data_IF_480269859732
#
_entry.id   IF_480269859732
#
_cell.length_a   1.000
_cell.length_b   1.000
_cell.length_c   1.000
_cell.angle_alpha   90.00
_cell.angle_beta   90.00
_cell.angle_gamma   90.00
#
_symmetry.space_group_name_H-M   'P 1'
#
loop_
_entity.id
_entity.type
_entity.pdbx_description
1 polymer ?
#
# COMPACT_ATOMS: atom_id res chain seq x y z
N UNK A 1 28.47 -12.40 -13.59
CA UNK A 1 27.43 -11.00 -14.16
C UNK A 1 26.76 -10.18 -12.90
N UNK A 2 26.04 -10.84 -12.02
CA UNK A 2 25.25 -10.40 -10.41
C UNK A 2 25.97 -9.87 -9.65
N UNK A 3 27.67 -10.34 -9.31
CA UNK A 3 28.27 -9.50 -8.16
C UNK A 3 28.65 -8.24 -8.75
N UNK A 4 29.27 -7.99 -10.15
CA UNK A 4 29.90 -6.53 -10.79
C UNK A 4 28.79 -5.33 -10.53
N UNK A 5 27.17 -5.90 -10.76
CA UNK A 5 26.38 -4.55 -10.98
C UNK A 5 25.99 -4.28 -9.27
N UNK A 6 25.95 -5.57 -8.52
CA UNK A 6 25.72 -4.84 -7.26
C UNK A 6 26.52 -3.98 -6.72
N UNK A 7 28.42 -4.71 -6.81
CA UNK A 7 29.53 -3.39 -6.69
C UNK A 7 29.44 -2.66 -7.19
N UNK A 8 28.97 -2.10 -8.58
CA UNK A 8 28.41 -0.57 -9.15
C UNK A 8 27.78 0.04 -8.60
N UNK A 9 26.53 -0.45 -8.46
CA UNK A 9 24.99 -0.11 -7.47
C UNK A 9 26.07 0.75 -5.83
N UNK A 10 26.62 -0.14 -5.12
CA UNK A 10 27.18 0.16 -3.79
C UNK A 10 28.09 1.34 -4.24
N UNK A 11 29.07 1.35 -5.20
CA UNK A 11 30.27 2.44 -5.30
C UNK A 11 29.60 3.55 -5.94
N UNK A 12 28.36 3.65 -6.75
CA UNK A 12 27.64 4.93 -7.02
C UNK A 12 26.53 5.48 -5.94
N UNK A 13 26.17 4.66 -4.91
CA UNK A 13 25.77 5.20 -3.55
C UNK A 13 27.09 5.89 -2.78
N UNK A 14 27.98 4.77 -2.64
CA UNK A 14 28.97 6.01 -1.89
C UNK A 14 29.73 6.89 -2.34
N UNK A 15 30.00 6.73 -3.77
CA UNK A 15 30.49 8.27 -4.67
C UNK A 15 29.13 9.42 -4.24
N UNK A 16 28.36 9.44 -4.48
CA UNK A 16 27.23 10.34 -3.67
C UNK A 16 27.44 11.01 -2.52
N UNK A 17 27.53 10.00 -1.40
CA UNK A 17 28.19 10.54 -0.15
C UNK A 17 29.78 10.92 -0.36
N UNK A 18 30.92 10.76 -1.18
CA UNK A 18 32.03 11.12 -0.98
C UNK A 18 32.42 12.03 -1.41
N UNK A 19 31.53 13.00 -2.39
CA UNK A 19 31.71 13.49 -2.89
C UNK A 19 31.83 15.15 -2.47
N UNK A 20 31.64 15.05 -1.38
CA UNK A 20 31.97 16.80 -0.89
C UNK A 20 32.45 16.82 0.44
N UNK A 21 33.68 16.94 0.65
CA UNK A 21 34.55 17.69 1.66
C UNK A 21 34.45 18.82 2.68
N UNK A 22 33.93 18.92 3.77
CA UNK A 22 34.39 19.81 4.80
C UNK A 22 32.81 20.41 4.37
N UNK A 23 32.64 21.10 5.72
CA UNK A 23 31.88 21.77 6.78
C UNK A 23 30.54 20.92 7.11
N UNK A 24 30.30 20.68 8.65
CA UNK A 24 29.16 20.02 8.63
C UNK A 24 27.90 20.50 8.01
N UNK A 25 27.39 19.64 7.01
CA UNK A 25 26.92 20.12 5.80
C UNK A 25 25.45 19.79 6.41
N UNK A 26 24.81 20.55 6.30
CA UNK A 26 23.31 20.90 6.75
C UNK A 26 22.64 19.71 5.53
N UNK A 27 22.07 18.78 6.12
CA UNK A 27 21.16 18.29 5.40
C UNK A 27 19.88 18.94 4.05
N UNK A 28 20.32 18.55 2.95
CA UNK A 28 19.43 19.59 2.02
C UNK A 28 17.90 19.60 2.48
N UNK A 29 17.29 20.47 2.16
CA UNK A 29 15.61 20.37 2.99
C UNK A 29 14.69 20.52 1.66
N UNK A 30 15.46 20.12 0.83
CA UNK A 30 14.32 19.73 -0.70
C UNK A 30 15.20 18.88 -1.59
N UNK A 31 14.12 19.00 -2.43
CA UNK A 31 14.60 17.65 -3.49
C UNK A 31 15.52 18.03 -4.59
N UNK A 32 16.96 17.99 -5.15
CA UNK A 32 18.04 18.28 -5.44
C UNK A 32 17.57 18.63 -7.02
N UNK A 33 17.64 19.79 -7.53
CA UNK A 33 17.42 20.27 -9.05
C UNK A 33 18.57 20.57 -9.60
N UNK A 34 18.55 19.51 -10.94
CA UNK A 34 19.88 20.01 -12.16
C UNK A 34 19.32 20.07 -13.20
N UNK A 35 20.36 20.89 -14.63
CA UNK A 35 19.71 21.25 -15.65
C UNK A 35 18.74 21.55 -15.26
N UNK A 36 18.73 23.45 -14.85
CA UNK A 36 17.41 24.00 -14.63
C UNK A 36 16.03 23.66 -14.55
N UNK A 37 15.88 22.60 -13.67
CA UNK A 37 15.04 22.05 -13.55
C UNK A 37 14.67 20.74 -14.37
N UNK A 38 14.81 20.47 -15.39
CA UNK A 38 14.73 19.13 -16.20
C UNK A 38 15.19 17.99 -15.34
N UNK A 39 15.69 17.95 -14.24
CA UNK A 39 16.05 16.90 -13.66
C UNK A 39 16.13 16.89 -12.05
N UNK A 40 14.86 16.62 -11.73
CA UNK A 40 14.27 16.64 -10.09
C UNK A 40 15.07 15.37 -9.22
N UNK A 41 15.76 15.35 -8.66
CA UNK A 41 15.98 13.80 -7.44
C UNK A 41 15.45 14.86 -6.16
N UNK A 42 14.87 13.08 -5.51
CA UNK A 42 14.05 13.21 -4.41
C UNK A 42 14.96 11.86 -3.57
N UNK A 43 14.65 11.93 -2.25
CA UNK A 43 14.95 10.62 -1.48
C UNK A 43 13.80 10.44 -0.50
N UNK A 44 13.93 9.44 0.10
CA UNK A 44 12.65 8.85 1.04
C UNK A 44 13.51 7.85 1.69
N UNK A 45 14.03 8.14 3.37
CA UNK A 45 14.60 7.50 4.23
C UNK A 45 13.94 7.16 5.57
N UNK A 46 13.36 5.79 5.82
CA UNK A 46 13.49 5.58 7.02
C UNK A 46 13.78 4.51 7.48
N UNK A 47 13.66 5.02 8.74
CA UNK A 47 13.95 3.86 10.08
C UNK A 47 12.66 3.48 10.95
N UNK A 48 12.19 2.31 11.11
CA UNK A 48 11.18 1.95 11.87
C UNK A 48 11.46 0.97 13.19
N UNK A 49 11.64 0.96 13.96
CA UNK A 49 11.91 0.08 14.98
C UNK A 49 10.92 -0.49 16.45
N UNK A 50 10.42 -1.55 16.64
CA UNK A 50 9.88 -2.00 17.57
C UNK A 50 10.86 -2.83 18.34
N UNK A 51 10.55 -2.94 19.67
CA UNK A 51 11.25 -4.07 20.62
C UNK A 51 10.39 -5.87 20.61
N UNK A 52 9.59 -5.48 19.94
CA UNK A 52 8.63 -6.27 19.91
C UNK A 52 8.65 -7.31 18.60
N UNK A 53 9.21 -8.46 18.27
CA UNK A 53 8.97 -9.67 17.14
C UNK A 53 7.63 -10.44 17.21
N UNK A 54 6.98 -10.22 15.53
CA UNK A 54 5.54 -10.98 16.05
C UNK A 54 6.20 -12.20 15.48
N UNK A 55 6.88 -12.95 16.19
CA UNK A 55 6.96 -14.59 15.80
C UNK A 55 6.05 -15.28 16.06
N UNK A 56 5.66 -15.45 17.17
CA UNK A 56 3.97 -16.22 17.45
C UNK A 56 2.97 -16.01 16.59
N UNK A 57 2.74 -15.51 15.45
CA UNK A 57 1.78 -15.85 14.73
C UNK A 57 0.64 -14.77 14.68
N UNK A 58 1.25 -13.62 15.49
CA UNK A 58 0.52 -12.24 15.38
C UNK A 58 -0.04 -11.65 14.25
N UNK A 59 1.27 -11.39 13.68
CA UNK A 59 1.13 -10.79 12.06
C UNK A 59 0.65 -9.60 11.70
N UNK A 60 0.08 -9.10 12.40
CA UNK A 60 -0.67 -7.81 12.47
C UNK A 60 0.31 -7.07 11.43
N UNK A 61 1.39 -6.30 10.94
CA UNK A 61 2.38 -5.60 10.71
C UNK A 61 2.95 -6.20 9.55
N UNK A 62 3.08 -7.13 9.26
CA UNK A 62 3.68 -7.86 8.26
C UNK A 62 3.13 -7.86 6.38
N UNK A 63 3.83 -7.29 5.39
CA UNK A 63 3.33 -7.07 4.42
C UNK A 63 3.39 -8.36 3.23
N UNK A 64 4.90 -9.25 3.80
CA UNK A 64 5.28 -10.42 3.43
C UNK A 64 5.71 -10.88 4.57
N UNK A 65 6.45 -12.02 3.96
CA UNK A 65 7.10 -12.69 5.45
C UNK A 65 8.99 -11.90 6.06
N UNK A 66 9.23 -10.77 5.20
CA UNK A 66 10.13 -10.37 5.89
C UNK A 66 10.21 -8.88 5.91
N UNK A 67 9.22 -8.25 5.86
CA UNK A 67 9.07 -6.76 5.63
C UNK A 67 7.56 -6.69 6.90
N UNK A 68 8.27 -6.34 8.20
CA UNK A 68 6.73 -5.83 9.33
C UNK A 68 6.97 -3.88 9.45
N UNK A 69 5.78 -3.17 9.23
CA UNK A 69 5.93 -2.15 8.90
C UNK A 69 6.63 -1.47 10.06
N UNK A 70 6.48 -2.12 11.44
CA UNK A 70 7.08 -0.95 12.40
C UNK A 70 8.08 -1.42 12.62
N UNK A 71 9.34 -2.34 11.97
CA UNK A 71 10.10 -2.94 11.96
C UNK A 71 10.75 -2.90 10.39
N UNK A 72 10.74 -1.75 9.84
CA UNK A 72 11.58 -1.29 8.56
C UNK A 72 12.91 -0.35 8.13
N UNK A 73 13.62 -0.63 7.42
CA UNK A 73 14.27 -0.04 7.15
C UNK A 73 14.09 0.40 5.50
N UNK A 74 13.70 1.43 5.30
CA UNK A 74 13.25 2.14 3.82
C UNK A 74 14.41 3.11 3.30
N UNK A 75 14.98 2.82 2.08
CA UNK A 75 15.65 3.47 1.57
C UNK A 75 15.14 4.07 -0.20
N UNK A 76 14.35 5.11 -0.35
CA UNK A 76 14.20 5.28 -2.05
C UNK A 76 14.48 6.28 -2.75
N UNK A 77 14.78 6.18 -3.74
CA UNK A 77 15.08 7.04 -4.80
C UNK A 77 14.35 7.71 -5.73
N UNK A 78 13.99 8.76 -6.03
CA UNK A 78 12.72 9.58 -7.37
C UNK A 78 13.57 10.48 -7.96
N UNK A 79 13.17 10.05 -9.13
CA UNK A 79 13.66 11.61 -10.18
C UNK A 79 12.12 11.76 -10.86
N UNK A 80 12.40 12.79 -11.33
CA UNK A 80 11.21 13.42 -12.45
C UNK A 80 12.28 14.05 -13.72
N UNK A 81 11.96 13.79 -14.30
CA UNK A 81 12.81 13.78 -15.84
C UNK A 81 12.18 14.48 -17.13
N UNK A 82 11.93 15.57 -17.05
CA UNK A 82 11.60 16.51 -17.76
C UNK A 82 12.06 16.51 -19.26
N UNK A 83 11.52 15.87 -20.19
CA UNK A 83 11.45 15.81 -21.14
C UNK A 83 11.33 16.72 -22.37
N UNK A 84 10.27 17.10 -22.52
CA UNK A 84 9.86 18.60 -23.06
C UNK A 84 8.81 19.15 -21.78
N UNK A 85 8.34 20.45 -22.22
CA UNK A 85 7.43 20.88 -21.70
C UNK A 85 6.09 19.86 -20.97
N UNK A 86 5.69 18.93 -21.73
CA UNK A 86 4.26 18.56 -21.86
C UNK A 86 4.60 16.64 -21.69
N UNK A 87 6.08 16.41 -21.06
CA UNK A 87 6.42 14.88 -21.10
C UNK A 87 7.36 14.88 -20.15
N UNK A 88 7.38 13.87 -19.49
CA UNK A 88 8.62 13.99 -18.46
C UNK A 88 7.96 12.39 -17.73
N UNK A 89 9.34 11.75 -17.50
CA UNK A 89 9.46 10.73 -17.20
C UNK A 89 9.79 10.74 -15.45
N UNK A 90 8.84 9.74 -14.46
CA UNK A 90 8.60 9.81 -13.16
C UNK A 90 9.54 8.12 -12.97
N UNK A 91 10.45 8.11 -12.28
CA UNK A 91 10.80 6.81 -12.04
C UNK A 91 10.93 6.98 -10.08
N UNK A 92 11.03 6.02 -9.39
CA UNK A 92 11.09 5.54 -8.24
C UNK A 92 12.16 4.64 -7.74
N UNK A 93 12.85 4.00 -7.14
CA UNK A 93 13.54 2.84 -7.07
C UNK A 93 13.73 3.16 -5.40
N UNK A 94 13.42 1.56 -4.88
CA UNK A 94 13.47 1.19 -3.64
C UNK A 94 14.29 -0.21 -2.56
N UNK A 95 14.64 0.03 -1.84
CA UNK A 95 15.46 -0.97 -0.71
C UNK A 95 14.74 -1.22 0.33
N UNK A 96 14.49 -2.16 0.91
CA UNK A 96 14.01 -2.34 1.93
C UNK A 96 14.55 -3.07 2.97
N UNK A 97 14.47 -3.15 4.55
CA UNK A 97 15.85 -3.75 5.41
C UNK A 97 17.23 -4.19 4.30
N UNK A 98 17.55 -3.39 3.17
CA UNK A 98 18.59 -3.79 3.00
C UNK A 98 19.15 -4.73 1.51
N UNK A 99 17.44 -5.55 1.37
CA UNK A 99 17.42 -6.27 -0.09
C UNK A 99 17.50 -5.63 -1.11
N UNK A 100 17.61 -6.41 -2.46
CA UNK A 100 17.30 -5.41 -3.84
C UNK A 100 16.80 -4.63 -3.56
N UNK A 101 17.96 -3.77 -4.74
CA UNK A 101 16.79 -2.34 -5.01
C UNK A 101 16.12 -2.38 -6.00
N UNK A 102 14.68 -2.42 -5.98
CA UNK A 102 13.74 -2.76 -7.12
C UNK A 102 13.04 -1.63 -7.73
N UNK A 103 12.78 -1.30 -8.78
CA UNK A 103 11.82 -0.28 -9.44
C UNK A 103 10.20 -0.51 -8.47
N UNK A 104 10.17 0.78 -7.96
CA UNK A 104 8.79 0.86 -7.86
C UNK A 104 7.85 1.62 -7.94
N UNK A 105 8.46 2.39 -8.88
CA UNK A 105 7.76 3.36 -9.81
C UNK A 105 8.50 3.41 -11.18
N UNK A 106 8.04 3.62 -12.59
CA UNK A 106 8.44 4.05 -13.64
C UNK A 106 7.61 4.11 -14.66
N UNK A 107 7.08 5.21 -15.17
CA UNK A 107 5.73 5.64 -15.86
C UNK A 107 6.70 7.37 -16.63
N UNK A 108 5.92 7.08 -17.86
CA UNK A 108 5.70 8.36 -18.82
C UNK A 108 4.42 9.12 -18.39
N UNK A 109 5.02 10.68 -18.12
CA UNK A 109 3.43 11.27 -17.96
C UNK A 109 3.43 11.96 -19.13
N UNK A 110 2.56 12.24 -19.55
CA UNK A 110 1.85 13.30 -21.19
C UNK A 110 0.61 14.21 -20.76
N UNK A 111 0.74 15.91 -20.40
CA UNK A 111 0.37 15.99 -20.84
C UNK A 111 -0.13 17.09 -21.92
N UNK A 112 -1.17 16.71 -22.48
CA UNK A 112 -0.92 16.99 -24.33
C UNK A 112 -1.77 18.34 -24.13
N UNK A 113 -2.15 18.88 -23.26
CA UNK A 113 -2.83 20.40 -23.05
C UNK A 113 -2.18 20.85 -22.37
N UNK A 114 -1.97 22.50 -22.29
CA UNK A 114 -1.49 23.70 -21.22
C UNK A 114 -2.78 23.87 -20.52
N UNK A 115 -3.51 24.34 -21.26
CA UNK A 115 -4.43 25.07 -20.59
C UNK A 115 -5.95 23.76 -20.33
N UNK A 116 -5.62 23.18 -20.86
CA UNK A 116 -6.63 22.11 -20.04
C UNK A 116 -5.67 20.82 -19.27
N UNK A 117 -7.02 20.37 -18.02
CA UNK A 117 -6.20 19.62 -17.15
C UNK A 117 -6.32 18.54 -16.84
N UNK A 118 -5.01 17.75 -17.99
CA UNK A 118 -5.38 16.42 -18.84
C UNK A 118 -4.58 15.84 -18.66
N UNK A 119 -3.75 14.63 -17.78
CA UNK A 119 -2.72 13.75 -17.32
C UNK A 119 -2.94 12.70 -17.88
N UNK A 120 -2.02 12.44 -18.74
CA UNK A 120 -1.82 10.55 -19.16
C UNK A 120 -0.85 10.12 -18.77
N UNK A 121 -0.78 8.98 -17.60
CA UNK A 121 -0.06 8.08 -17.47
C UNK A 121 0.51 6.90 -18.09
N UNK A 122 1.81 5.90 -18.50
CA UNK A 122 2.03 4.69 -18.85
C UNK A 122 3.00 4.24 -18.16
N UNK A 123 3.06 2.71 -17.63
CA UNK A 123 4.08 2.06 -17.03
C UNK A 123 3.51 1.98 -16.06
N UNK A 124 4.26 1.87 -14.95
CA UNK A 124 4.16 1.47 -13.72
C UNK A 124 3.71 2.52 -12.54
N UNK A 125 2.73 2.80 -12.88
CA UNK A 125 1.91 3.99 -12.05
C UNK A 125 1.55 3.83 -10.69
N UNK A 126 0.85 5.37 -10.42
CA UNK A 126 0.29 5.35 -8.74
C UNK A 126 -0.92 4.77 -8.67
N UNK A 127 -1.24 4.13 -7.27
CA UNK A 127 -2.55 3.65 -7.10
C UNK A 127 -3.73 4.73 -7.65
N UNK A 128 -4.53 4.13 -8.61
CA UNK A 128 -5.55 4.41 -8.68
C UNK A 128 -6.91 4.79 -7.80
N UNK A 129 -7.02 3.60 -6.75
CA UNK A 129 -8.08 2.99 -5.77
C UNK A 129 -7.37 3.68 -4.57
N UNK A 130 -8.53 4.91 -3.68
CA UNK A 130 -7.75 4.87 -2.05
C UNK A 130 -7.16 6.11 -2.42
N UNK A 131 -7.33 6.65 -1.19
CA UNK A 131 -6.71 7.92 -0.47
C UNK A 131 -5.28 7.12 0.13
N UNK A 132 -4.95 6.23 0.93
CA UNK A 132 -3.73 6.55 2.06
C UNK A 132 -2.99 5.41 0.81
N UNK A 133 -2.88 5.04 0.39
CA UNK A 133 -2.11 4.66 -0.88
C UNK A 133 -0.84 5.50 -1.30
N UNK A 134 -1.64 6.87 -1.20
CA UNK A 134 -0.91 7.80 -1.53
C UNK A 134 0.11 8.53 -0.43
N UNK A 135 0.06 8.27 0.44
CA UNK A 135 0.34 8.83 1.81
C UNK A 135 1.09 7.59 2.85
N UNK A 136 1.38 6.65 1.96
CA UNK A 136 2.15 5.62 2.81
C UNK A 136 3.89 5.60 3.03
N UNK A 137 4.37 6.88 2.64
CA UNK A 137 5.26 7.43 2.83
C UNK A 137 5.63 8.19 4.18
N UNK A 138 6.52 8.17 5.12
CA UNK A 138 6.34 8.53 5.97
C UNK A 138 5.89 10.00 6.55
N UNK A 139 6.26 10.93 5.43
CA UNK A 139 5.76 12.63 5.60
C UNK A 139 4.32 12.74 5.70
N UNK A 140 3.60 11.94 4.84
CA UNK A 140 2.15 11.69 4.54
C UNK A 140 1.47 10.58 5.38
N UNK A 141 1.49 9.71 6.25
CA UNK A 141 1.29 9.14 7.68
C UNK A 141 2.10 9.62 8.88
N UNK A 142 0.95 10.16 9.78
CA UNK A 142 1.50 10.60 11.06
C UNK A 142 1.51 9.73 12.02
N UNK A 143 1.22 8.37 11.68
CA UNK A 143 1.46 7.77 12.23
C UNK A 143 2.76 6.36 11.83
N UNK A 144 3.07 5.74 12.43
CA UNK A 144 4.22 4.58 11.79
C UNK A 144 3.80 3.42 11.05
N UNK A 145 2.71 2.34 11.55
CA UNK A 145 1.30 1.69 11.25
C UNK A 145 0.89 2.20 9.98
N UNK A 146 0.15 1.44 9.26
CA UNK A 146 -0.59 1.36 7.90
C UNK A 146 -2.46 0.89 8.16
N UNK A 147 -2.96 1.27 7.60
CA UNK A 147 -4.41 1.05 8.22
C UNK A 147 -4.75 -0.94 7.27
N UNK A 148 -5.78 -1.03 8.27
CA UNK A 148 -5.48 -2.67 8.09
C UNK A 148 -5.90 -3.10 6.42
N UNK A 149 -6.57 -2.25 6.39
CA UNK A 149 -7.35 -2.88 4.40
C UNK A 149 -6.20 -2.66 3.96
N UNK A 150 -4.73 -2.06 4.09
CA UNK A 150 -3.91 -1.69 3.44
C UNK A 150 -2.67 -2.85 3.75
N UNK A 151 -3.12 -3.38 5.04
CA UNK A 151 -1.54 -4.33 5.44
C UNK A 151 -2.48 -5.32 5.59
N UNK A 152 -3.29 -5.59 7.02
CA UNK A 152 -3.58 -7.09 7.21
C UNK A 152 -3.84 -7.99 6.00
N UNK A 153 -2.69 -8.72 5.88
CA UNK A 153 -2.57 -9.93 5.24
C UNK A 153 -3.86 -11.21 5.28
N UNK A 154 -4.74 -11.30 4.59
CA UNK A 154 -5.80 -11.99 4.78
C UNK A 154 -5.86 -13.52 4.07
N UNK A 155 -6.65 -14.50 4.15
CA UNK A 155 -6.12 -15.83 3.82
C UNK A 155 -6.41 -15.98 2.34
N UNK A 156 -6.39 -14.82 1.53
CA UNK A 156 -6.78 -15.21 -0.01
C UNK A 156 -5.40 -15.47 -0.60
N UNK A 157 -4.93 -16.13 -1.24
CA UNK A 157 -4.46 -16.11 -1.99
C UNK A 157 -4.52 -16.20 -3.85
N UNK A 158 -3.90 -15.27 -4.78
CA UNK A 158 -4.08 -15.40 -6.26
C UNK A 158 -3.06 -16.74 -6.98
N UNK A 159 -2.55 -17.59 -6.24
CA UNK A 159 -1.74 -18.50 -6.97
C UNK A 159 -2.42 -19.57 -6.04
N UNK A 160 -3.03 -20.21 -5.63
CA UNK A 160 -4.05 -21.08 -4.15
C UNK A 160 -4.87 -20.50 -4.24
N UNK A 161 -5.72 -21.97 -4.07
CA UNK A 161 -7.48 -22.12 -4.14
C UNK A 161 -8.06 -23.15 -3.15
N UNK A 162 -8.56 -22.19 -1.65
CA UNK A 162 -9.65 -23.47 -1.45
C UNK A 162 -10.37 -24.39 -2.99
N UNK A 163 -10.86 -25.87 -1.65
CA UNK A 163 -11.65 -26.76 -2.45
C UNK A 163 -13.04 -26.50 -1.96
N UNK A 164 -12.85 -26.42 -0.65
CA UNK A 164 -14.52 -26.24 0.14
C UNK A 164 -14.58 -24.78 0.77
N UNK A 165 -15.51 -24.76 1.82
CA UNK A 165 -15.70 -23.34 2.40
C UNK A 165 -15.13 -23.52 4.09
N UNK A 166 -14.21 -25.21 4.22
CA UNK A 166 -13.88 -25.70 5.43
C UNK A 166 -12.49 -25.84 5.11
N UNK A 167 -12.14 -25.42 4.02
CA UNK A 167 -10.57 -25.08 3.58
C UNK A 167 -10.09 -23.57 3.97
N UNK A 168 -11.15 -22.54 3.79
CA UNK A 168 -11.22 -21.33 3.88
C UNK A 168 -11.35 -21.13 5.50
N UNK A 169 -12.07 -22.16 5.89
CA UNK A 169 -12.11 -21.63 7.79
C UNK A 169 -11.25 -22.17 8.33
N UNK A 170 -10.71 -23.19 7.47
CA UNK A 170 -9.22 -23.70 8.12
C UNK A 170 -8.20 -22.76 8.11
N UNK A 171 -8.33 -22.02 7.30
CA UNK A 171 -6.98 -20.49 7.18
C UNK A 171 -7.37 -19.72 7.81
N UNK A 172 -8.17 -18.92 8.48
CA UNK A 172 -8.68 -18.30 9.35
C UNK A 172 -8.01 -17.85 10.51
N UNK A 173 -7.69 -16.72 10.48
CA UNK A 173 -6.36 -15.70 11.14
C UNK A 173 -5.20 -16.44 10.54
N UNK A 174 -5.27 -16.84 9.60
CA UNK A 174 -3.64 -17.17 9.36
C UNK A 174 -2.71 -17.13 7.59
N UNK A 175 -3.63 -15.69 7.39
CA UNK A 175 -3.05 -14.97 5.96
C UNK A 175 -1.60 -14.68 6.17
N UNK A 176 -1.11 -15.25 6.91
CA UNK A 176 1.01 -14.77 6.75
C UNK A 176 1.22 -16.01 6.15
N UNK A 177 0.61 -17.43 6.19
CA UNK A 177 0.34 -18.73 5.88
C UNK A 177 -0.62 -19.23 4.95
N UNK A 178 -1.08 -18.96 4.20
CA UNK A 178 -3.04 -19.63 4.17
C UNK A 178 -2.18 -21.36 2.99
N UNK A 179 -2.37 -22.47 2.91
CA UNK A 179 -2.57 -23.45 2.13
C UNK A 179 -3.61 -23.80 1.81
N UNK A 180 -3.59 -24.10 0.54
CA UNK A 180 -4.90 -24.52 -0.30
C UNK A 180 -4.50 -25.91 -1.01
N UNK A 181 -5.16 -26.29 -1.07
CA UNK A 181 -5.25 -27.91 -2.04
C UNK A 181 -4.85 -27.94 -3.78
N UNK A 182 -5.36 -26.64 -4.02
CA UNK A 182 -5.99 -26.19 -5.59
C UNK A 182 -4.70 -25.02 -5.79
N UNK A 183 -3.86 -25.43 -7.18
CA UNK A 183 -2.83 -24.14 -7.56
C UNK A 183 -1.38 -24.37 -6.37
N UNK A 184 -0.54 -23.55 -6.56
CA UNK A 184 0.87 -23.64 -5.68
C UNK A 184 0.62 -24.49 -4.73
N UNK A 185 1.22 -25.28 -4.27
CA UNK A 185 1.12 -25.88 -2.95
C UNK A 185 2.09 -25.15 -2.28
N UNK A 186 3.42 -23.80 -2.63
CA UNK A 186 4.10 -23.40 -1.96
C UNK A 186 3.86 -22.79 -0.75
N UNK A 187 4.17 -22.24 -0.19
CA UNK A 187 3.87 -21.73 1.45
C UNK A 187 4.16 -20.01 0.67
N UNK A 188 2.57 -19.07 0.77
CA UNK A 188 3.10 -18.01 0.22
C UNK A 188 2.24 -17.21 1.27
N UNK A 189 2.49 -15.90 1.64
CA UNK A 189 1.29 -15.14 2.49
C UNK A 189 -0.07 -14.47 1.24
N UNK A 190 -0.64 -14.53 2.38
CA UNK A 190 -2.38 -14.08 1.21
C UNK A 190 -2.21 -12.37 1.08
N UNK A 191 -3.63 -11.68 0.41
CA UNK A 191 -3.51 -10.24 -0.07
C UNK A 191 -4.13 -9.89 0.79
N UNK A 192 -3.90 -8.35 0.81
CA UNK A 192 -4.46 -7.75 1.91
C UNK A 192 -5.54 -6.88 0.97
N UNK A 193 -6.71 -6.47 1.42
CA UNK A 193 -7.92 -5.90 0.73
C UNK A 193 -7.63 -4.37 -0.72
N UNK A 194 -6.51 -4.20 -0.21
CA UNK A 194 -5.61 -2.98 -1.14
C UNK A 194 -4.67 -2.78 -0.27
N UNK A 195 -2.94 -3.30 -1.49
CA UNK A 195 -1.85 -2.89 -1.30
C UNK A 195 -1.20 -1.52 -1.09
N UNK A 196 -1.36 -1.05 -0.42
CA UNK A 196 0.00 0.41 -0.86
C UNK A 196 1.42 0.27 -1.64
N UNK A 197 2.14 -0.88 -1.23
CA UNK A 197 3.50 -0.92 -0.95
C UNK A 197 3.78 -1.72 -2.35
N UNK A 198 2.84 -2.05 -3.51
CA UNK A 198 3.62 -1.95 -4.80
C UNK A 198 2.35 -1.31 -5.79
N UNK A 199 3.18 -0.79 -6.78
CA UNK A 199 2.51 0.06 -8.14
C UNK A 199 2.16 -1.34 -8.97
N UNK A 200 1.15 -1.04 -10.06
CA UNK A 200 0.33 -2.03 -10.58
C UNK A 200 1.01 -1.20 -12.19
N UNK A 201 1.44 -1.92 -13.58
CA UNK A 201 1.70 -1.73 -14.82
C UNK A 201 0.38 -1.50 -15.41
N UNK A 202 0.15 -0.43 -16.22
CA UNK A 202 -0.86 0.03 -17.34
C UNK A 202 -0.75 1.15 -17.67
N UNK A 203 -1.89 2.23 -17.53
CA UNK A 203 -2.33 3.11 -18.31
C UNK A 203 -3.42 4.01 -17.26
N UNK A 204 -3.27 5.05 -17.06
CA UNK A 204 -4.11 6.29 -16.31
C UNK A 204 -4.25 7.63 -17.05
N UNK A 205 -5.95 7.69 -16.67
CA UNK A 205 -5.70 9.20 -17.52
C UNK A 205 -6.65 9.93 -16.26
N UNK A 206 -6.32 11.01 -15.87
CA UNK A 206 -6.69 12.06 -15.04
C UNK A 206 -7.36 13.35 -15.80
N UNK A 207 -8.47 13.38 -15.87
CA UNK A 207 -9.33 15.08 -15.88
C UNK A 207 -9.72 15.85 -14.69
N UNK A 208 -9.45 17.01 -14.97
CA UNK A 208 -10.29 18.23 -14.12
C UNK A 208 -9.09 18.69 -13.17
N UNK A 209 -9.65 19.41 -12.72
CA UNK A 209 -8.70 20.74 -11.64
C UNK A 209 -8.61 19.85 -10.40
N UNK A 210 -7.51 20.28 -9.40
CA UNK A 210 -7.38 20.25 -8.36
C UNK A 210 -8.72 20.27 -7.11
N UNK A 211 -10.14 20.70 -7.70
CA UNK A 211 -11.11 21.26 -6.94
C UNK A 211 -12.25 20.04 -6.63
N UNK A 212 -12.00 19.56 -8.33
CA UNK A 212 -12.90 18.19 -9.22
C UNK A 212 -12.24 17.55 -10.01
N UNK A 213 -11.68 16.21 -9.56
CA UNK A 213 -11.48 15.51 -10.91
C UNK A 213 -11.40 13.92 -11.00
N UNK A 214 -11.12 13.29 -11.91
CA UNK A 214 -12.04 11.83 -12.14
C UNK A 214 -10.37 11.21 -12.68
N UNK A 215 -10.25 9.94 -12.31
CA UNK A 215 -9.14 9.11 -12.66
C UNK A 215 -9.78 7.90 -13.20
N UNK A 216 -9.48 7.37 -14.44
CA UNK A 216 -9.64 6.06 -14.56
C UNK A 216 -8.29 5.03 -14.86
N UNK A 217 -8.07 4.26 -14.41
CA UNK A 217 -6.95 3.20 -14.67
C UNK A 217 -7.43 1.66 -15.21
N UNK A 218 -6.59 1.22 -16.43
CA UNK A 218 -5.85 -0.23 -16.84
C UNK A 218 -5.29 -1.10 -16.78
N UNK A 219 -5.42 -1.66 -15.89
CA UNK A 219 -3.71 -2.17 -15.09
C UNK A 219 -3.56 -3.71 -15.29
N UNK A 220 -2.47 -4.51 -15.35
CA UNK A 220 -2.21 -5.17 -15.15
C UNK A 220 -2.33 -6.66 -14.08
N UNK A 221 -2.82 -5.77 -12.83
CA UNK A 221 -3.05 -6.71 -11.58
C UNK A 221 -4.44 -6.29 -11.42
N UNK A 222 -4.73 -6.39 -9.72
CA UNK A 222 -5.79 -5.59 -9.05
C UNK A 222 -5.53 -4.92 -8.05
N UNK A 223 -6.27 -4.17 -6.81
CA UNK A 223 -6.37 -3.64 -5.99
C UNK A 223 -5.19 -4.26 -4.76
N UNK A 224 -5.59 -5.54 -4.65
CA UNK A 224 -4.80 -6.52 -3.62
C UNK A 224 -3.79 -6.95 -4.61
N UNK A 225 -3.36 -7.43 -5.50
CA UNK A 225 -2.49 -8.23 -6.18
C UNK A 225 -1.72 -7.08 -7.07
N UNK A 226 -1.10 -5.60 -7.60
CA UNK A 226 -0.57 -5.13 -8.14
C UNK A 226 0.87 -5.73 -9.28
N UNK A 227 0.92 -5.86 -10.66
CA UNK A 227 1.58 -6.80 -11.05
C UNK A 227 2.46 -6.13 -11.99
N UNK A 228 3.65 -6.59 -12.56
CA UNK A 228 4.32 -5.85 -14.00
C UNK A 228 3.99 -6.62 -14.87
N UNK A 229 4.13 -7.81 -14.77
CA UNK A 229 3.42 -8.58 -16.01
C UNK A 229 2.14 -9.58 -15.25
N UNK A 230 0.91 -9.19 -16.34
CA UNK A 230 -0.13 -9.84 -16.48
C UNK A 230 0.57 -11.61 -16.16
N UNK A 231 -0.63 -12.24 -16.07
CA UNK A 231 -0.36 -13.85 -15.44
C UNK A 231 -1.85 -14.53 -15.42
N UNK A 232 -2.94 -13.92 -16.02
CA UNK A 232 -4.12 -14.22 -15.55
C UNK A 232 -5.13 -13.96 -16.46
N UNK A 233 -4.48 -13.23 -18.07
CA UNK A 233 -5.29 -12.39 -19.54
C UNK A 233 -6.48 -11.30 -19.08
N UNK A 234 -6.15 -11.42 -17.44
CA UNK A 234 -7.32 -10.37 -17.26
C UNK A 234 -6.59 -8.73 -16.79
N UNK A 235 -7.67 -8.14 -16.99
CA UNK A 235 -7.22 -6.39 -16.68
C UNK A 235 -8.49 -5.99 -15.24
N UNK A 236 -7.22 -4.85 -14.97
CA UNK A 236 -8.12 -4.44 -13.68
C UNK A 236 -8.58 -3.47 -14.59
N UNK A 237 -9.56 -2.90 -14.34
CA UNK A 237 -10.75 -1.34 -14.24
C UNK A 237 -10.44 -0.71 -13.28
N UNK A 238 -10.08 0.58 -12.09
CA UNK A 238 -10.14 1.27 -11.66
C UNK A 238 -10.51 2.79 -11.71
N UNK A 239 -11.29 3.09 -10.75
CA UNK A 239 -11.85 4.83 -11.47
C UNK A 239 -11.50 5.32 -10.07
N UNK A 240 -11.56 6.33 -9.67
CA UNK A 240 -11.83 7.12 -8.66
C UNK A 240 -11.92 8.98 -9.01
N UNK A 241 -12.94 9.37 -8.19
CA UNK A 241 -13.53 10.74 -7.92
C UNK A 241 -13.22 11.66 -6.56
N UNK A 242 -12.44 12.76 -7.13
CA UNK A 242 -12.22 13.27 -5.77
C UNK A 242 -12.74 14.93 -6.06
N UNK A 243 -13.23 15.40 -4.97
CA UNK A 243 -14.00 16.36 -4.70
C UNK A 243 -13.26 17.52 -3.62
N UNK A 244 -13.27 18.85 -4.04
CA UNK A 244 -12.87 19.55 -2.63
C UNK A 244 -13.30 20.75 -2.74
N UNK A 245 -14.94 20.76 -1.90
CA UNK A 245 -15.64 21.63 -1.74
C UNK A 245 -15.33 22.89 -1.38
N UNK A 246 -14.31 22.34 -0.26
CA UNK A 246 -13.45 24.10 0.09
C UNK A 246 -11.99 23.78 0.55
N UNK A 247 -11.44 24.77 1.04
CA UNK A 247 -10.10 24.48 1.12
C UNK A 247 -9.48 23.73 2.69
N UNK A 248 -10.59 23.28 3.41
CA UNK A 248 -10.59 22.67 4.60
C UNK A 248 -11.09 20.99 4.02
N UNK A 249 -12.06 21.09 3.21
CA UNK A 249 -12.22 19.49 2.84
C UNK A 249 -12.15 19.39 1.49
N UNK A 250 -11.65 17.58 1.36
CA UNK A 250 -11.87 16.84 0.84
C UNK A 250 -12.47 15.57 0.71
N UNK A 251 -13.21 15.09 -0.53
CA UNK A 251 -14.14 13.69 -0.42
C UNK A 251 -13.99 12.91 -1.83
N UNK A 252 -13.70 12.19 -1.57
CA UNK A 252 -13.26 10.66 -2.41
C UNK A 252 -14.18 9.34 -2.58
N UNK A 253 -14.04 8.79 -4.06
CA UNK A 253 -14.86 7.46 -4.23
C UNK A 253 -13.94 6.53 -4.98
N UNK A 254 -13.96 5.52 -4.96
CA UNK A 254 -13.30 4.48 -5.77
C UNK A 254 -14.13 3.62 -5.74
N UNK A 255 -13.75 2.92 -7.48
CA UNK A 255 -14.17 1.72 -7.23
C UNK A 255 -13.23 0.92 -8.86
N UNK A 256 -12.71 -0.23 -8.36
CA UNK A 256 -12.75 -1.35 -9.12
C UNK A 256 -12.66 -2.98 -9.10
N UNK A 257 -12.34 -3.27 -10.59
CA UNK A 257 -12.71 -4.56 -11.04
C UNK A 257 -11.54 -5.16 -11.70
N UNK A 258 -10.76 -6.10 -11.27
CA UNK A 258 -9.96 -7.38 -12.04
C UNK A 258 -9.83 -8.63 -11.81
N UNK A 259 -9.57 -9.53 -12.45
CA UNK A 259 -9.15 -10.56 -12.29
C UNK A 259 -8.12 -10.72 -11.13
N UNK A 260 -8.39 -11.65 -10.13
CA UNK A 260 -7.17 -11.97 -9.50
C UNK A 260 -6.49 -13.10 -9.16
N UNK A 261 -7.17 -14.39 -10.08
CA UNK A 261 -6.40 -15.90 -9.96
C UNK A 261 -5.67 -15.74 -10.94
N UNK A 262 -4.73 -16.44 -10.50
CA UNK A 262 -3.46 -16.80 -11.72
C UNK A 262 -4.08 -17.53 -12.59
N UNK A 263 -3.97 -18.01 -13.70
CA UNK A 263 -3.98 -18.38 -15.03
C UNK A 263 -3.77 -20.53 -14.60
N UNK A 264 -3.02 -20.67 -14.00
CA UNK A 264 -2.31 -22.19 -13.89
C UNK A 264 -3.31 -22.34 -12.44
N UNK A 265 -3.63 -21.64 -11.63
CA UNK A 265 -4.62 -22.01 -10.26
C UNK A 265 -6.24 -21.99 -10.96
N UNK A 266 -6.20 -20.95 -11.83
CA UNK A 266 -7.91 -21.22 -12.53
C UNK A 266 -8.01 -22.03 -13.28
N UNK A 267 -7.28 -22.83 -14.20
CA UNK A 267 -6.87 -24.11 -14.93
C UNK A 267 -7.08 -25.32 -14.00
N UNK A 268 -6.55 -25.19 -13.11
CA UNK A 268 -6.44 -26.58 -12.49
C UNK A 268 -8.19 -26.60 -11.66
N UNK A 269 -8.46 -25.37 -10.89
CA UNK A 269 -10.13 -25.21 -10.46
C UNK A 269 -10.78 -25.88 -11.49
N UNK A 270 -11.04 -25.13 -12.55
CA UNK A 270 -11.91 -25.53 -13.73
C UNK A 270 -11.64 -26.88 -14.31
N UNK A 271 -10.77 -27.48 -14.25
CA UNK A 271 -10.83 -29.08 -14.47
C UNK A 271 -11.64 -29.78 -13.47
N UNK A 272 -12.11 -29.25 -12.57
CA UNK A 272 -12.01 -29.59 -10.74
C UNK A 272 -13.76 -29.32 -10.86
N UNK A 273 -14.35 -28.41 -11.91
CA UNK A 273 -15.74 -28.08 -12.10
C UNK A 273 -15.75 -26.55 -11.77
N UNK A 274 -14.73 -25.91 -11.48
CA UNK A 274 -14.84 -24.52 -10.87
C UNK A 274 -15.57 -23.82 -11.69
N UNK A 275 -15.80 -22.76 -11.57
CA UNK A 275 -16.13 -21.19 -12.01
C UNK A 275 -15.15 -20.44 -12.49
N UNK A 276 -15.57 -20.18 -14.40
CA UNK A 276 -14.40 -19.53 -15.24
C UNK A 276 -14.10 -17.92 -14.58
N UNK A 277 -14.48 -17.80 -13.58
CA UNK A 277 -14.47 -16.42 -13.30
C UNK A 277 -13.73 -16.08 -11.82
N UNK A 278 -12.76 -15.27 -11.76
CA UNK A 278 -12.35 -14.78 -10.66
C UNK A 278 -12.03 -13.30 -10.09
N UNK A 279 -13.08 -12.81 -9.97
CA UNK A 279 -12.76 -11.43 -10.11
C UNK A 279 -13.17 -10.90 -8.49
N UNK A 280 -11.87 -9.95 -8.46
CA UNK A 280 -12.33 -8.87 -7.34
C UNK A 280 -12.97 -7.99 -7.51
N UNK A 281 -13.69 -7.08 -6.49
CA UNK A 281 -14.53 -5.97 -6.55
C UNK A 281 -14.01 -5.25 -5.37
N UNK A 282 -13.82 -3.68 -5.73
CA UNK A 282 -13.32 -3.15 -4.81
C UNK A 282 -14.10 -2.02 -4.63
N UNK A 283 -14.80 -1.30 -4.06
CA UNK A 283 -15.64 0.23 -3.39
C UNK A 283 -14.93 0.99 -2.21
N UNK A 284 -14.61 1.98 -2.21
CA UNK A 284 -14.03 2.90 -1.29
C UNK A 284 -14.79 4.14 -1.32
N UNK A 285 -15.37 4.75 -0.02
CA UNK A 285 -15.41 6.44 -0.12
C UNK A 285 -14.30 6.92 0.82
N UNK A 286 -13.92 8.45 0.85
CA UNK A 286 -12.92 8.54 1.86
C UNK A 286 -13.13 10.02 1.88
N UNK A 287 -12.72 10.94 3.13
CA UNK A 287 -12.79 12.31 3.32
C UNK A 287 -11.52 12.59 4.21
N UNK A 288 -11.37 14.22 3.90
CA UNK A 288 -10.04 14.62 4.84
C UNK A 288 -10.35 16.05 5.21
N UNK A 289 -10.77 16.05 6.43
CA UNK A 289 -11.05 17.60 6.83
C UNK A 289 -9.76 18.12 7.70
N UNK A 290 -9.28 19.26 7.33
CA UNK A 290 -8.34 20.10 7.64
C UNK A 290 -8.62 21.49 8.15
N UNK A 291 -8.70 22.08 9.29
CA UNK A 291 -8.91 23.07 10.08
C UNK A 291 -7.99 23.33 11.35
N UNK A 292 -7.49 24.87 11.41
CA UNK A 292 -6.33 25.22 11.82
C UNK A 292 -5.52 24.07 12.48
N UNK A 293 -5.31 23.60 14.01
CA UNK A 293 -4.53 22.62 14.22
C UNK A 293 -5.05 21.08 13.85
N UNK A 294 -6.11 20.95 13.00
CA UNK A 294 -6.43 19.44 13.03
C UNK A 294 -6.49 19.31 11.69
N UNK A 295 -6.37 17.49 11.70
CA UNK A 295 -6.36 16.87 10.26
C UNK A 295 -7.31 15.90 10.81
N UNK A 296 -8.23 15.53 10.19
CA UNK A 296 -9.42 14.71 10.38
C UNK A 296 -9.25 13.55 8.83
N UNK A 297 -9.66 12.36 9.32
CA UNK A 297 -9.21 11.19 7.92
C UNK A 297 -10.27 10.48 7.78
N UNK A 298 -10.91 10.22 7.95
CA UNK A 298 -11.27 8.85 6.97
C UNK A 298 -11.60 7.77 5.97
N UNK A 299 -11.47 6.48 5.81
CA UNK A 299 -12.09 5.35 4.97
C UNK A 299 -12.69 4.28 4.87
N UNK A 300 -13.54 4.03 4.07
CA UNK A 300 -14.10 3.14 4.08
C UNK A 300 -13.94 2.27 3.27
N UNK A 301 -14.05 1.17 3.05
CA UNK A 301 -13.85 0.42 2.01
C UNK A 301 -15.15 -1.11 1.88
N UNK A 302 -14.72 -1.09 1.13
CA UNK A 302 -15.43 -2.88 0.83
C UNK A 302 -14.72 -3.75 -0.22
N UNK A 303 -14.48 -4.73 -0.28
CA UNK A 303 -13.88 -5.80 -0.82
C UNK A 303 -14.68 -7.26 -1.22
N UNK A 304 -14.67 -7.95 -2.22
CA UNK A 304 -15.54 -8.90 -2.61
C UNK A 304 -14.40 -9.72 -3.65
N UNK A 305 -13.94 -11.02 -3.48
CA UNK A 305 -13.19 -11.46 -4.28
C UNK A 305 -14.00 -13.01 -4.70
N UNK A 306 -14.36 -13.57 -5.87
CA UNK A 306 -15.29 -14.19 -6.68
C UNK A 306 -13.68 -15.68 -6.33
N UNK A 307 -13.96 -16.62 -5.51
CA UNK A 307 -13.03 -18.24 -5.38
C UNK A 307 -14.11 -18.77 -6.41
N UNK A 308 -13.25 -19.33 -7.35
CA UNK A 308 -14.04 -20.39 -8.59
C UNK A 308 -14.61 -21.68 -8.02
N UNK A 309 -14.05 -22.19 -6.66
CA UNK A 309 -14.19 -23.83 -6.12
C UNK A 309 -15.70 -22.82 -4.87
N UNK A 310 -15.96 -21.86 -5.05
CA UNK A 310 -16.83 -21.41 -3.71
C UNK A 310 -18.14 -21.00 -4.24
N UNK A 311 -19.44 -21.41 -3.84
CA UNK A 311 -20.54 -21.08 -4.15
C UNK A 311 -21.01 -19.50 -3.86
N UNK A 312 -19.98 -19.09 -2.71
CA UNK A 312 -20.52 -17.55 -2.09
C UNK A 312 -19.36 -17.10 -2.34
N UNK A 313 -19.30 -15.56 -2.51
CA UNK A 313 -18.02 -14.69 -2.44
C UNK A 313 -17.54 -14.67 -1.32
N UNK A 314 -16.52 -14.12 -0.87
CA UNK A 314 -15.16 -13.81 0.45
C UNK A 314 -15.51 -12.32 0.24
N UNK A 315 -16.36 -11.40 1.29
CA UNK A 315 -16.82 -10.40 1.59
C UNK A 315 -15.83 -9.99 2.56
N UNK A 316 -14.69 -8.51 2.46
CA UNK A 316 -14.44 -7.99 3.29
C UNK A 316 -14.57 -6.31 3.42
N UNK A 317 -15.22 -5.87 4.53
CA UNK A 317 -15.22 -4.23 5.08
C UNK A 317 -14.45 -3.78 5.90
N UNK A 318 -13.59 -2.97 5.96
CA UNK A 318 -12.89 -1.81 6.46
C UNK A 318 -12.87 -0.67 6.63
N UNK A 319 -12.86 -0.37 7.72
CA UNK A 319 -13.13 1.54 7.94
C UNK A 319 -11.82 1.76 8.91
N UNK A 320 -11.36 3.15 8.81
CA UNK A 320 -10.63 3.85 9.78
C UNK A 320 -11.00 5.09 9.54
N UNK A 321 -10.74 5.65 11.32
CA UNK A 321 -11.09 6.95 11.12
C UNK A 321 -9.42 7.65 11.72
N UNK A 322 -8.90 8.81 11.33
CA UNK A 322 -7.13 8.83 12.01
C UNK A 322 -7.49 10.14 12.33
N UNK A 323 -7.04 11.15 13.41
CA UNK A 323 -7.13 12.02 13.78
C UNK A 323 -5.71 12.52 13.86
N UNK A 324 -5.10 13.77 13.41
CA UNK A 324 -4.18 14.39 14.01
C UNK A 324 -4.33 15.93 14.51
N UNK A 325 -3.15 16.68 15.75
CA UNK A 325 -3.37 17.79 16.40
C UNK A 325 -2.09 18.16 16.40
N UNK A 326 -1.91 19.34 16.00
CA UNK A 326 -0.61 19.94 16.09
C UNK A 326 -0.67 21.09 17.68
N UNK A 327 0.34 20.34 18.64
CA UNK A 327 0.05 21.21 19.85
C UNK A 327 1.04 21.83 19.56
N UNK A 328 2.12 22.46 18.85
CA UNK A 328 3.38 23.49 19.27
C UNK A 328 3.99 23.43 17.57
N UNK A 329 4.58 24.38 17.16
CA UNK A 329 5.52 24.55 16.05
C UNK A 329 6.07 23.25 16.18
N UNK A 330 6.27 22.10 15.06
CA UNK A 330 7.07 20.82 14.97
C UNK A 330 6.30 19.85 16.16
N UNK A 331 5.57 19.72 16.66
CA UNK A 331 5.04 18.48 17.89
C UNK A 331 3.60 18.89 17.06
N UNK A 332 3.16 17.42 17.05
CA UNK A 332 2.24 16.65 17.31
C UNK A 332 1.99 15.51 17.59
N UNK A 333 0.18 15.02 17.85
CA UNK A 333 0.00 13.70 18.13
C UNK A 333 -1.03 13.63 17.27
N UNK A 334 -1.16 12.11 17.23
CA UNK A 334 -2.10 11.68 15.91
C UNK A 334 -2.96 9.87 16.99
N UNK A 335 -4.21 9.83 16.46
CA UNK A 335 -4.28 8.86 16.52
C UNK A 335 -5.32 8.19 15.44
N UNK A 336 -5.27 6.98 15.80
CA UNK A 336 -6.27 6.02 14.33
C UNK A 336 -6.99 4.96 14.73
N UNK A 337 -7.90 4.71 14.57
CA UNK A 337 -8.81 3.74 15.15
C UNK A 337 -9.49 3.05 13.49
N UNK A 338 -8.99 1.41 13.56
CA UNK A 338 -9.44 0.39 12.20
C UNK A 338 -10.43 -0.48 12.54
N UNK A 339 -10.94 -1.00 11.95
CA UNK A 339 -11.93 -1.99 11.88
C UNK A 339 -12.02 -2.85 10.66
N UNK A 340 -11.58 -3.89 10.71
CA UNK A 340 -11.89 -4.84 9.70
C UNK A 340 -12.18 -6.00 9.96
N UNK A 341 -13.30 -6.80 8.82
CA UNK A 341 -14.64 -7.23 9.15
C UNK A 341 -15.12 -8.10 7.96
N UNK A 342 -15.32 -9.10 8.26
CA UNK A 342 -16.06 -10.46 6.55
C UNK A 342 -16.69 -10.91 7.09
N UNK A 343 -17.40 -11.46 5.72
CA UNK A 343 -18.23 -12.13 5.75
C UNK A 343 -18.99 -13.85 6.23
N UNK A 344 -19.71 -13.71 6.57
CA UNK A 344 -19.69 -15.20 7.38
C UNK A 344 -20.00 -16.40 6.23
N UNK A 345 -19.13 -17.49 6.51
CA UNK A 345 -19.75 -18.67 5.75
C UNK A 345 -20.08 -19.81 6.59
N UNK A 346 -21.41 -20.63 5.93
CA UNK A 346 -21.41 -21.88 6.67
C UNK A 346 -20.59 -23.10 6.64
N UNK A 347 -20.88 -23.42 7.22
CA UNK A 347 -19.97 -24.93 7.16
C UNK A 347 -20.54 -26.53 8.10
N UNK A 348 -19.94 -27.17 8.16
CA UNK A 348 -20.23 -28.69 8.92
C UNK A 348 -20.29 -27.88 10.30
N UNK A 349 -19.24 -27.06 10.66
CA UNK A 349 -18.98 -26.83 12.25
C UNK A 349 -19.59 -25.77 12.71
N UNK A 350 -20.96 -25.31 11.93
CA UNK A 350 -21.57 -24.09 11.95
C UNK A 350 -21.04 -22.32 11.10
N UNK A 351 -21.59 -21.62 11.58
CA UNK A 351 -21.20 -20.61 10.81
C UNK A 351 -20.43 -19.26 11.25
N UNK A 352 -19.50 -19.08 10.93
CA UNK A 352 -18.49 -18.10 10.49
C UNK A 352 -18.10 -17.29 10.00
N UNK A 353 -17.46 -16.27 10.20
CA UNK A 353 -16.88 -15.23 9.64
C UNK A 353 -15.53 -15.65 8.78
N UNK A 354 -15.26 -15.78 7.67
CA UNK A 354 -14.40 -16.66 6.83
C UNK A 354 -12.50 -15.77 7.00
N UNK A 355 -12.94 -14.78 8.00
CA UNK A 355 -11.07 -14.72 8.56
C UNK A 355 -11.42 -13.53 9.42
N UNK A 356 -10.61 -13.67 10.51
CA UNK A 356 -10.93 -13.16 11.52
C UNK A 356 -10.77 -11.36 11.99
N UNK A 357 -12.19 -11.23 12.37
CA UNK A 357 -12.17 -9.18 12.55
C UNK A 357 -10.97 -9.16 13.25
N UNK A 358 -10.39 -8.23 12.74
CA UNK A 358 -9.65 -7.27 13.16
C UNK A 358 -9.85 -6.07 13.85
N UNK A 359 -9.89 -5.34 15.40
CA UNK A 359 -9.85 -3.70 15.97
C UNK A 359 -8.84 -3.51 16.01
N UNK A 360 -8.03 -2.14 16.03
CA UNK A 360 -7.10 -1.59 15.79
C UNK A 360 -7.19 -0.62 16.15
N UNK A 361 -6.44 -0.31 17.37
CA UNK A 361 -6.21 1.42 18.15
C UNK A 361 -4.23 1.81 17.60
N UNK A 362 -4.34 2.50 16.75
CA UNK A 362 -2.93 3.00 17.15
C UNK A 362 -2.95 4.85 17.26
N UNK A 363 -2.00 4.91 18.59
CA UNK A 363 -1.70 6.23 19.08
C UNK A 363 -0.50 6.50 19.19
N UNK A 364 0.44 7.84 18.88
CA UNK A 364 1.54 8.38 18.70
C UNK A 364 1.69 10.06 18.59
N UNK A 365 2.99 10.37 19.01
CA UNK A 365 3.06 11.48 19.00
C UNK A 365 4.51 11.79 17.38
N UNK A 366 4.65 12.87 16.74
CA UNK A 366 5.62 12.96 15.82
C UNK A 366 6.40 14.63 16.31
N UNK A 367 7.86 14.59 16.60
CA UNK A 367 8.86 15.77 16.35
C UNK A 367 8.99 15.92 14.96
N UNK A 368 8.99 17.08 14.64
CA UNK A 368 10.05 17.24 13.32
C UNK A 368 10.96 17.93 13.58
N UNK A 369 12.11 17.14 14.01
CA UNK A 369 13.41 17.85 14.35
C UNK A 369 13.94 18.88 13.28
N UNK A 370 13.27 19.10 11.88
CA UNK A 370 13.33 19.80 10.45
C UNK A 370 12.67 19.89 9.90
N UNK A 371 12.47 20.51 8.69
CA UNK A 371 11.40 20.98 7.53
C UNK A 371 10.77 19.58 7.17
N UNK A 372 11.89 18.73 7.01
CA UNK A 372 12.32 17.08 6.04
C UNK A 372 12.73 15.99 6.69
N UNK A 373 12.63 16.14 8.62
CA UNK A 373 13.54 15.17 9.34
C UNK A 373 12.32 14.85 10.41
N UNK A 374 11.75 13.93 10.42
CA UNK A 374 10.79 13.79 11.82
C UNK A 374 11.34 12.57 12.38
N UNK A 375 10.79 12.85 13.84
CA UNK A 375 10.64 11.32 14.57
C UNK A 375 9.68 11.28 14.93
N UNK A 376 8.77 9.65 15.16
CA UNK A 376 7.70 9.66 15.65
C UNK A 376 7.98 8.30 16.52
N UNK A 377 7.16 8.08 17.71
CA UNK A 377 6.65 7.26 18.56
C UNK A 377 5.50 6.92 18.45
N UNK A 378 4.89 5.32 18.85
CA UNK A 378 3.88 5.19 18.23
C UNK A 378 3.51 3.93 19.19
N UNK A 379 2.54 3.87 19.66
CA UNK A 379 1.87 2.57 20.38
C UNK A 379 0.72 2.35 19.70
N UNK A 380 0.53 0.58 19.80
CA UNK A 380 -0.64 0.16 18.50
C UNK A 380 -1.28 -0.90 19.62
N UNK A 381 -2.11 -1.14 19.30
CA UNK A 381 -3.32 -2.26 20.26
C UNK A 381 -4.19 -2.85 19.10
N UNK A 382 -3.90 -4.51 19.15
CA UNK A 382 -4.33 -4.79 18.18
C UNK A 382 -5.79 -5.72 18.70
N UNK A 383 -6.98 -6.04 18.57
CA UNK A 383 -7.63 -7.03 18.81
C UNK A 383 -8.25 -7.94 17.68
N UNK A 384 -7.86 -9.42 17.83
CA UNK A 384 -8.48 -10.23 17.01
C UNK A 384 -9.25 -11.41 17.12
N UNK A 385 -10.67 -11.17 16.69
CA UNK A 385 -11.32 -12.68 16.52
C UNK A 385 -10.98 -13.65 16.21
N UNK A 386 -9.88 -14.44 16.63
CA UNK A 386 -9.59 -15.47 16.18
C UNK A 386 -7.97 -15.83 16.31
N UNK A 387 -7.41 -16.76 15.94
CA UNK A 387 -6.14 -17.44 15.76
C UNK A 387 -5.21 -17.26 17.62
N UNK A 388 -4.11 -17.58 17.15
CA UNK A 388 -3.27 -18.05 18.26
C UNK A 388 -3.03 -16.70 19.41
N UNK A 389 -3.38 -15.59 19.02
CA UNK A 389 -2.97 -13.99 19.39
C UNK A 389 -4.22 -13.53 19.34
N UNK A 390 -5.51 -13.22 20.25
CA UNK A 390 -6.17 -12.62 19.85
C UNK A 390 -6.01 -11.10 20.59
N UNK A 391 -5.25 -10.55 21.58
CA UNK A 391 -5.14 -9.18 21.68
C UNK A 391 -3.68 -9.25 21.52
N UNK A 392 -2.80 -8.10 21.15
CA UNK A 392 -1.30 -7.71 20.83
C UNK A 392 -1.32 -6.15 21.14
N UNK A 393 -0.09 -5.53 21.97
CA UNK A 393 0.00 -4.79 22.03
C UNK A 393 1.41 -3.84 21.65
N UNK A 394 1.81 -3.19 20.85
CA UNK A 394 3.27 -3.11 20.71
C UNK A 394 3.63 -1.26 20.59
N UNK A 395 4.77 -1.33 20.71
CA UNK A 395 5.43 -0.22 20.59
C UNK A 395 6.71 -0.03 19.61
N UNK A 396 6.62 1.20 18.70
CA UNK A 396 7.26 1.32 17.71
C UNK A 396 7.92 3.06 18.11
N UNK A 397 8.86 3.17 17.12
CA UNK A 397 9.46 4.69 17.15
C UNK A 397 10.41 4.50 15.44
N UNK A 398 10.15 5.56 14.85
CA UNK A 398 10.41 5.77 13.47
C UNK A 398 11.43 6.87 13.26
N UNK A 399 12.51 7.28 12.59
CA UNK A 399 12.79 8.13 12.07
C UNK A 399 12.79 8.13 10.32
N UNK A 400 12.30 9.41 10.21
CA UNK A 400 11.92 9.48 8.88
C UNK A 400 12.67 10.74 7.98
N UNK A 401 13.29 10.75 7.02
CA UNK A 401 14.18 11.77 6.44
C UNK A 401 13.63 11.92 5.10
N UNK A 402 13.20 13.07 4.11
CA UNK A 402 13.17 13.16 2.75
C UNK A 402 13.63 14.57 2.06
N UNK A 403 13.94 14.23 0.83
CA UNK A 403 14.05 15.34 -0.31
C UNK A 403 13.19 15.94 -1.11
#
# INVERSE_FOLDING_TARGET
MKQAVARSAKAALLVLCAATVVRAQELPSGPLSLANGMVVIGADLSIALTPQDDTDGAWFNYTDYEHNALRLFRAGLTADVRLTDRVSILTEIRSENGDDIKPYALYVRVRPWRDRPIDIQAGRIPPTFGAFARREYGAGNPLIGYPLAYQYLTAVRPDALPASTEDVLRMRARGWRPSYPIGSLEIAPGMPMITAFRWDTGVQVRVGPESLNASVAITNGTTSDPRTRDNNGGKQIAGRLHWRPSAGLAIGGSAARGAYVADAALATATILGGAARSNQHALGVDAEYARAHWILRGELMWNRWQVPTLARTLDATSAFVEGRYKISPGVFVASRIDRLTFNELASSFGTRTWDAPVTRLETGVGYYIRRNLVAKGAYQHNWRDGGPITSRGLFAAQLHFWL
#
